data_IF_819628915434
#
_entry.id   IF_819628915434
#
_cell.length_a   1.000
_cell.length_b   1.000
_cell.length_c   1.000
_cell.angle_alpha   90.00
_cell.angle_beta   90.00
_cell.angle_gamma   90.00
#
_symmetry.space_group_name_H-M   'P 1'
#
loop_
_entity.id
_entity.type
_entity.pdbx_description
1 polymer ?
#
# COMPACT_ATOMS: atom_id res chain seq x y z
N UNK A 1 28.11 -5.83 13.20
CA UNK A 1 27.37 -7.64 13.17
C UNK A 1 27.18 -7.92 11.62
N UNK A 2 27.73 -9.27 11.21
CA UNK A 2 27.59 -9.08 9.53
C UNK A 2 25.86 -9.09 9.43
N UNK A 3 25.86 -9.10 8.12
CA UNK A 3 24.23 -8.83 6.94
C UNK A 3 24.69 -9.91 6.48
N UNK A 4 24.40 -11.11 6.95
CA UNK A 4 24.66 -12.51 6.26
C UNK A 4 23.65 -12.39 4.88
N UNK A 5 22.62 -12.29 4.54
CA UNK A 5 21.76 -11.83 3.51
C UNK A 5 22.49 -10.78 2.70
N UNK A 6 23.42 -9.87 3.24
CA UNK A 6 24.35 -9.24 2.20
C UNK A 6 25.41 -10.11 1.65
N UNK A 7 26.08 -10.36 2.35
CA UNK A 7 27.32 -11.39 1.96
C UNK A 7 26.79 -12.85 1.00
N UNK A 8 25.70 -13.04 1.23
CA UNK A 8 25.35 -14.51 0.61
C UNK A 8 25.28 -13.88 -0.77
N UNK A 9 24.48 -12.49 -0.91
CA UNK A 9 24.18 -11.91 -2.25
C UNK A 9 25.67 -11.60 -3.16
N UNK A 10 26.54 -11.29 -2.14
CA UNK A 10 27.68 -11.01 -2.64
C UNK A 10 28.80 -12.26 -3.35
N UNK A 11 28.54 -13.06 -2.29
CA UNK A 11 28.80 -14.50 -2.91
C UNK A 11 28.49 -15.50 -4.07
N UNK A 12 27.21 -15.31 -3.72
CA UNK A 12 26.25 -15.97 -5.11
C UNK A 12 26.01 -14.93 -6.12
N UNK A 13 25.99 -13.96 -6.44
CA UNK A 13 25.82 -12.85 -7.09
C UNK A 13 24.74 -13.19 -7.64
N UNK A 14 23.47 -13.09 -7.23
CA UNK A 14 22.23 -13.66 -7.72
C UNK A 14 21.63 -11.67 -8.95
N UNK A 15 20.95 -11.92 -9.49
CA UNK A 15 20.67 -10.86 -10.27
C UNK A 15 18.81 -10.31 -9.39
N UNK A 16 18.38 -11.18 -9.21
CA UNK A 16 16.94 -11.00 -8.60
C UNK A 16 17.10 -10.27 -6.70
N UNK A 17 17.94 -10.01 -6.70
CA UNK A 17 18.03 -9.08 -5.19
C UNK A 17 18.31 -9.99 -4.44
N UNK A 18 18.55 -9.00 -3.40
CA UNK A 18 18.59 -9.45 -1.43
C UNK A 18 17.65 -10.06 -0.96
N UNK A 19 15.96 -9.29 -1.53
CA UNK A 19 14.78 -10.33 -1.39
C UNK A 19 14.40 -11.85 -1.31
N UNK A 20 14.57 -12.19 -2.13
CA UNK A 20 14.78 -13.56 -2.89
C UNK A 20 16.05 -14.42 -1.69
N UNK A 21 17.14 -14.35 -1.26
CA UNK A 21 18.16 -14.92 -0.16
C UNK A 21 17.17 -14.91 1.07
N UNK A 22 16.42 -13.70 1.03
CA UNK A 22 15.63 -13.63 2.41
C UNK A 22 14.42 -14.43 2.81
N UNK A 23 13.71 -14.55 1.34
CA UNK A 23 12.52 -15.39 0.89
C UNK A 23 12.82 -17.04 1.82
N UNK A 24 14.09 -17.40 0.77
CA UNK A 24 14.49 -19.02 0.64
C UNK A 24 14.66 -18.80 2.33
N UNK A 25 15.54 -18.13 2.90
CA UNK A 25 15.67 -18.30 4.33
C UNK A 25 14.36 -18.43 5.47
N UNK A 26 13.19 -17.30 5.41
CA UNK A 26 12.13 -17.19 5.57
C UNK A 26 11.00 -18.44 5.09
N UNK A 27 11.51 -19.28 4.03
CA UNK A 27 10.97 -20.28 3.41
C UNK A 27 11.33 -21.82 4.37
N UNK A 28 12.55 -21.80 4.80
CA UNK A 28 13.03 -22.65 5.52
C UNK A 28 12.52 -22.87 7.22
N UNK A 29 12.54 -21.42 7.64
CA UNK A 29 11.99 -21.33 8.67
C UNK A 29 10.52 -21.29 9.24
N UNK A 30 9.68 -21.30 8.18
CA UNK A 30 7.88 -21.91 8.16
C UNK A 30 7.92 -23.01 7.77
N UNK A 31 9.04 -23.76 7.40
CA UNK A 31 8.97 -25.00 6.37
C UNK A 31 10.35 -25.97 6.77
N UNK A 32 10.14 -26.68 7.84
CA UNK A 32 11.56 -27.27 8.07
C UNK A 32 11.57 -28.40 7.81
N UNK A 33 13.46 -29.04 6.94
CA UNK A 33 12.89 -30.12 5.81
C UNK A 33 12.40 -29.94 4.22
N UNK A 34 12.51 -28.02 4.04
CA UNK A 34 11.91 -27.93 2.69
C UNK A 34 12.65 -28.44 1.58
N UNK A 35 11.98 -29.16 0.52
CA UNK A 35 13.07 -29.39 -0.46
C UNK A 35 13.78 -28.42 -1.33
N UNK A 36 14.87 -29.13 -2.04
CA UNK A 36 15.30 -27.44 -3.41
C UNK A 36 14.08 -27.18 -3.94
N UNK A 37 13.49 -28.13 -4.31
CA UNK A 37 12.40 -28.32 -5.67
C UNK A 37 11.59 -27.04 -5.59
N UNK A 38 11.43 -27.70 -4.13
CA UNK A 38 9.75 -26.81 -3.67
C UNK A 38 10.48 -25.45 -3.42
N UNK A 39 11.74 -24.81 -2.59
CA UNK A 39 12.34 -23.60 -2.37
C UNK A 39 12.52 -23.24 -3.80
N UNK A 40 13.52 -23.70 -5.08
CA UNK A 40 13.17 -23.27 -6.09
C UNK A 40 11.88 -22.66 -6.68
N UNK A 41 10.75 -23.94 -6.43
CA UNK A 41 9.35 -22.95 -7.35
C UNK A 41 8.87 -21.60 -6.57
N UNK A 42 8.69 -22.14 -5.07
CA UNK A 42 8.57 -20.77 -4.26
C UNK A 42 9.29 -19.24 -4.56
N UNK A 43 10.31 -19.32 -4.85
CA UNK A 43 10.88 -18.12 -5.22
C UNK A 43 11.51 -18.39 -6.24
N UNK A 44 10.59 -19.25 -7.41
CA UNK A 44 10.87 -18.55 -8.82
C UNK A 44 12.84 -18.76 -9.35
N UNK A 45 13.67 -19.45 -8.66
CA UNK A 45 14.98 -19.87 -8.82
C UNK A 45 15.60 -20.91 -9.02
N UNK A 46 16.54 -21.07 -10.25
CA UNK A 46 16.83 -22.76 -10.47
C UNK A 46 17.63 -23.29 -9.15
N UNK A 47 17.27 -24.46 -9.54
CA UNK A 47 17.78 -25.04 -8.48
C UNK A 47 19.41 -25.70 -7.99
N UNK A 48 20.44 -25.27 -9.19
CA UNK A 48 21.78 -25.15 -8.83
C UNK A 48 21.72 -23.35 -7.91
N UNK A 49 21.07 -22.55 -7.95
CA UNK A 49 21.04 -21.35 -7.23
C UNK A 49 20.14 -21.48 -5.63
N UNK A 50 19.46 -22.01 -5.38
CA UNK A 50 18.79 -22.64 -4.54
C UNK A 50 19.95 -22.83 -3.93
N UNK A 51 21.05 -24.17 -4.37
CA UNK A 51 21.68 -24.94 -3.55
C UNK A 51 22.86 -24.16 -2.58
N UNK A 52 22.98 -23.24 -4.07
CA UNK A 52 24.35 -22.38 -3.66
C UNK A 52 24.00 -21.17 -3.01
N UNK A 53 22.84 -20.94 -2.48
CA UNK A 53 22.44 -19.93 -1.11
C UNK A 53 22.47 -20.69 0.19
N UNK A 54 22.17 -22.16 0.12
CA UNK A 54 22.29 -22.84 0.86
C UNK A 54 23.43 -23.03 1.93
N UNK A 55 24.33 -23.27 0.56
CA UNK A 55 25.76 -23.58 0.91
C UNK A 55 26.18 -22.41 1.63
N UNK A 56 25.96 -21.37 1.37
CA UNK A 56 26.96 -19.89 1.98
C UNK A 56 25.92 -19.78 3.53
N UNK A 57 24.85 -19.94 3.19
CA UNK A 57 24.19 -19.87 4.84
C UNK A 57 24.66 -20.93 5.97
N UNK A 58 25.10 -22.27 5.29
CA UNK A 58 25.49 -23.76 6.22
C UNK A 58 26.90 -22.85 6.24
N UNK A 59 28.15 -22.43 5.24
CA UNK A 59 29.12 -21.88 5.69
C UNK A 59 29.01 -20.83 6.98
N UNK A 60 28.10 -19.92 7.06
CA UNK A 60 28.01 -18.96 7.88
C UNK A 60 26.83 -19.26 9.19
N UNK A 61 27.02 -20.49 9.53
CA UNK A 61 26.33 -21.04 10.78
C UNK A 61 25.16 -21.32 10.76
N UNK A 62 24.02 -20.40 9.96
CA UNK A 62 22.28 -20.10 10.18
C UNK A 62 21.99 -21.39 9.73
N UNK A 63 22.70 -22.11 8.90
CA UNK A 63 21.80 -23.06 8.39
C UNK A 63 22.86 -24.96 8.65
N UNK A 64 21.72 -26.01 8.58
CA UNK A 64 22.62 -27.46 9.01
C UNK A 64 22.20 -28.14 8.21
N UNK A 65 22.40 -28.95 7.49
CA UNK A 65 21.98 -30.84 6.53
C UNK A 65 21.56 -31.69 7.72
N UNK A 66 20.69 -31.51 7.99
CA UNK A 66 20.12 -32.72 9.02
C UNK A 66 18.72 -32.89 8.98
N UNK A 67 18.61 -34.32 8.08
CA UNK A 67 17.63 -34.74 7.46
C UNK A 67 17.00 -34.21 6.67
N UNK A 68 16.79 -33.42 6.06
CA UNK A 68 17.19 -32.00 5.23
C UNK A 68 17.51 -30.61 5.90
N UNK A 69 17.02 -29.87 5.34
CA UNK A 69 17.90 -28.15 5.82
C UNK A 69 17.04 -27.96 7.03
N UNK A 70 17.80 -27.69 7.78
CA UNK A 70 17.08 -27.03 9.31
C UNK A 70 17.77 -25.58 9.39
N UNK A 71 17.06 -24.82 10.81
CA UNK A 71 18.08 -23.69 10.76
C UNK A 71 18.79 -23.75 11.99
N UNK A 72 19.70 -23.22 12.38
CA UNK A 72 20.75 -23.75 13.62
C UNK A 72 20.32 -22.73 14.49
N UNK A 73 20.46 -22.90 15.66
CA UNK A 73 20.19 -21.55 16.95
C UNK A 73 20.41 -20.25 16.28
N UNK A 74 21.57 -19.81 15.72
CA UNK A 74 22.34 -18.46 15.35
C UNK A 74 20.88 -17.94 13.76
N UNK A 75 20.57 -19.46 13.07
CA UNK A 75 19.51 -18.74 12.04
C UNK A 75 18.86 -18.36 12.75
N UNK A 76 17.87 -18.80 13.61
CA UNK A 76 16.56 -18.96 14.41
C UNK A 76 16.71 -17.33 14.87
N UNK A 77 17.42 -16.87 15.89
CA UNK A 77 18.06 -15.70 16.67
C UNK A 77 18.28 -14.82 15.22
N UNK A 78 19.00 -14.70 13.89
CA UNK A 78 18.61 -13.99 13.06
C UNK A 78 16.86 -13.29 12.46
N UNK A 79 16.89 -15.01 11.67
CA UNK A 79 15.37 -14.34 11.69
C UNK A 79 14.15 -14.09 12.76
N UNK A 80 14.31 -14.34 13.91
CA UNK A 80 13.71 -13.07 14.92
C UNK A 80 14.18 -12.19 14.58
N UNK A 81 14.84 -11.53 15.26
CA UNK A 81 15.79 -10.66 16.09
C UNK A 81 16.28 -9.94 14.80
N UNK A 82 16.59 -10.23 13.51
CA UNK A 82 17.26 -9.42 12.75
C UNK A 82 15.97 -9.13 11.42
N UNK A 83 15.41 -10.09 10.91
CA UNK A 83 14.27 -9.71 10.31
C UNK A 83 12.87 -9.75 11.02
N UNK A 84 12.93 -10.01 12.25
CA UNK A 84 11.60 -9.04 12.49
C UNK A 84 10.37 -10.01 13.09
N UNK A 85 11.00 -11.50 12.83
CA UNK A 85 10.06 -12.41 12.94
C UNK A 85 10.12 -13.30 14.84
N UNK A 86 10.42 -12.31 15.43
CA UNK A 86 10.02 -13.13 16.92
C UNK A 86 8.76 -12.93 17.38
N UNK A 87 8.44 -13.52 18.21
CA UNK A 87 6.79 -13.93 18.39
C UNK A 87 5.75 -14.09 17.74
N UNK A 88 6.01 -13.76 16.03
CA UNK A 88 5.51 -14.40 15.27
C UNK A 88 4.68 -15.39 15.03
N UNK A 89 3.19 -15.37 15.01
CA UNK A 89 2.17 -16.55 14.92
C UNK A 89 1.99 -17.35 13.65
N UNK A 90 3.29 -18.43 13.47
CA UNK A 90 3.83 -18.68 12.55
C UNK A 90 2.58 -19.80 11.65
N UNK A 91 1.49 -19.97 12.32
CA UNK A 91 0.37 -21.30 11.81
C UNK A 91 -0.32 -19.96 11.09
N UNK A 92 -0.72 -18.74 11.32
CA UNK A 92 -1.61 -17.86 11.06
C UNK A 92 -1.00 -17.56 9.98
N UNK A 93 0.51 -16.78 9.83
CA UNK A 93 1.50 -16.15 8.90
C UNK A 93 1.28 -17.21 7.40
N UNK A 94 1.30 -18.83 7.61
CA UNK A 94 1.02 -19.66 7.22
C UNK A 94 -0.11 -20.12 6.33
N UNK A 95 -1.29 -19.38 7.16
CA UNK A 95 -2.46 -19.71 6.45
C UNK A 95 -3.06 -18.42 5.98
N UNK A 96 -2.44 -17.20 5.81
CA UNK A 96 -2.12 -15.83 5.10
C UNK A 96 -1.47 -15.98 3.87
N UNK A 97 -0.52 -16.93 4.01
CA UNK A 97 0.07 -16.83 2.45
C UNK A 97 -0.98 -18.15 1.35
N UNK A 98 -1.64 -18.50 1.67
CA UNK A 98 -2.73 -19.14 0.93
C UNK A 98 -3.56 -18.61 -0.04
N UNK A 99 -4.49 -18.68 -0.88
CA UNK A 99 -5.38 -17.99 -1.31
C UNK A 99 -6.89 -18.40 -0.81
N UNK A 100 -6.93 -19.30 0.43
CA UNK A 100 -8.08 -19.24 1.12
C UNK A 100 -8.25 -18.16 2.31
N UNK A 101 -6.99 -17.57 2.61
CA UNK A 101 -6.61 -16.49 3.61
C UNK A 101 -8.36 -16.01 4.32
N UNK A 102 -9.41 -15.87 2.81
CA UNK A 102 -10.37 -14.99 3.74
C UNK A 102 -11.10 -15.42 4.72
N UNK A 103 -11.10 -16.84 4.84
CA UNK A 103 -12.16 -17.83 5.53
C UNK A 103 -11.81 -17.88 6.87
N UNK A 104 -10.33 -17.22 7.10
CA UNK A 104 -9.56 -17.80 8.32
C UNK A 104 -10.37 -16.92 9.49
N UNK A 105 -10.45 -17.38 10.59
CA UNK A 105 -11.34 -16.71 11.89
C UNK A 105 -10.55 -14.89 12.11
N UNK A 106 -9.11 -15.23 11.93
CA UNK A 106 -8.22 -14.34 12.72
C UNK A 106 -8.47 -13.10 11.43
N UNK A 107 -8.93 -13.01 10.54
CA UNK A 107 -9.23 -12.43 9.50
C UNK A 107 -10.40 -11.41 9.58
N UNK A 108 -11.57 -12.47 10.05
CA UNK A 108 -12.97 -11.96 10.28
C UNK A 108 -12.94 -11.43 11.72
N UNK A 109 -12.05 -11.61 12.76
CA UNK A 109 -11.44 -11.03 14.03
C UNK A 109 -11.13 -9.63 13.79
N UNK A 110 -10.35 -9.28 12.91
CA UNK A 110 -9.72 -8.44 12.31
C UNK A 110 -10.65 -7.14 11.76
N UNK A 111 -11.50 -7.58 10.93
CA UNK A 111 -12.51 -6.89 9.84
C UNK A 111 -13.91 -6.89 11.34
N UNK A 112 -13.59 -7.57 12.25
CA UNK A 112 -14.88 -7.10 13.13
C UNK A 112 -14.41 -5.35 13.73
N UNK A 113 -13.04 -5.53 14.67
CA UNK A 113 -12.34 -4.74 14.92
C UNK A 113 -12.00 -3.67 13.80
N UNK A 114 -12.23 -3.65 13.00
CA UNK A 114 -11.75 -2.04 11.89
C UNK A 114 -13.32 -1.78 11.60
N UNK A 115 -14.44 -2.39 11.69
CA UNK A 115 -15.78 -2.22 11.26
C UNK A 115 -16.43 -0.66 11.66
N UNK A 116 -15.75 -0.31 12.97
CA UNK A 116 -16.20 0.74 13.88
C UNK A 116 -15.40 2.01 13.40
N UNK A 117 -13.85 1.60 13.19
CA UNK A 117 -13.07 2.41 13.00
C UNK A 117 -13.22 2.77 11.48
N UNK A 118 -14.10 1.99 10.04
CA UNK A 118 -14.22 2.37 9.10
C UNK A 118 -15.69 3.37 8.68
N UNK A 119 -16.44 2.78 9.74
CA UNK A 119 -18.04 4.03 9.65
C UNK A 119 -17.17 4.80 10.17
N UNK A 120 -16.95 5.29 11.39
CA UNK A 120 -16.15 6.77 11.67
C UNK A 120 -15.28 7.76 11.37
N UNK A 121 -14.66 6.98 10.10
CA UNK A 121 -13.81 7.70 9.13
C UNK A 121 -13.83 8.77 8.64
N UNK A 122 -13.10 10.16 8.81
CA UNK A 122 -13.28 11.25 7.72
C UNK A 122 -13.95 11.09 6.65
N UNK A 123 -14.74 11.94 6.11
CA UNK A 123 -15.80 12.10 5.08
C UNK A 123 -14.75 12.41 3.99
N UNK A 124 -14.73 11.42 2.58
CA UNK A 124 -14.46 12.09 1.51
C UNK A 124 -14.66 13.57 1.26
N UNK A 125 -13.10 14.39 1.43
CA UNK A 125 -13.08 15.34 0.48
C UNK A 125 -12.58 15.22 -1.13
N UNK A 126 -13.98 15.04 -1.98
CA UNK A 126 -13.69 15.13 -3.57
C UNK A 126 -12.99 15.82 -4.53
N UNK A 127 -12.47 17.19 -3.18
CA UNK A 127 -12.16 18.41 -3.84
C UNK A 127 -10.27 17.99 -4.36
N UNK A 128 -9.46 16.98 -3.49
CA UNK A 128 -8.55 16.47 -3.77
C UNK A 128 -8.42 14.97 -4.15
N UNK A 129 -9.37 14.48 -4.69
CA UNK A 129 -9.80 12.94 -5.52
C UNK A 129 -9.55 12.06 -4.35
N UNK A 130 -9.92 12.07 -3.07
CA UNK A 130 -10.82 11.30 -2.23
C UNK A 130 -11.79 10.61 -2.14
N UNK A 131 -11.77 8.84 -2.21
CA UNK A 131 -12.82 7.80 -2.69
C UNK A 131 -12.10 6.54 -1.96
N UNK A 132 -13.04 6.80 -0.86
CA UNK A 132 -13.19 5.66 0.23
C UNK A 132 -13.15 3.93 -0.31
N UNK A 133 -12.43 3.14 -0.54
CA UNK A 133 -12.32 2.05 -0.86
C UNK A 133 -13.02 1.32 0.67
N UNK A 134 -13.75 0.13 0.55
CA UNK A 134 -14.11 -0.77 1.73
C UNK A 134 -13.01 -1.57 2.44
N UNK A 135 -13.44 -1.52 3.50
CA UNK A 135 -12.91 -2.45 4.56
C UNK A 135 -11.89 -3.85 4.20
N UNK A 136 -13.21 -4.39 3.48
CA UNK A 136 -12.76 -5.36 2.72
C UNK A 136 -11.37 -5.17 1.72
N UNK A 137 -11.52 -4.05 0.83
CA UNK A 137 -10.10 -3.77 0.10
C UNK A 137 -9.32 -3.71 0.82
N UNK A 138 -9.34 -2.91 1.97
CA UNK A 138 -8.32 -2.32 2.98
C UNK A 138 -7.09 -3.85 3.64
N UNK A 139 -8.00 -4.37 3.89
CA UNK A 139 -7.78 -5.82 4.21
C UNK A 139 -7.03 -6.76 3.29
N UNK A 140 -7.32 -6.62 2.00
CA UNK A 140 -6.72 -7.79 0.81
C UNK A 140 -5.87 -6.65 1.00
N UNK A 141 -5.76 -5.20 0.83
CA UNK A 141 -4.22 -4.80 0.57
C UNK A 141 -3.69 -5.01 1.89
N UNK A 142 -3.55 -5.07 2.77
CA UNK A 142 -2.46 -5.40 4.41
C UNK A 142 -2.37 -6.88 3.98
N UNK A 143 -3.10 -7.99 3.34
CA UNK A 143 -2.57 -9.03 3.56
C UNK A 143 -1.69 -9.38 2.39
N UNK A 144 -1.95 -9.12 0.89
CA UNK A 144 -1.21 -8.74 -0.35
C UNK A 144 -0.23 -8.27 0.30
N UNK A 145 0.65 -7.56 0.86
CA UNK A 145 1.53 -6.70 1.48
C UNK A 145 2.57 -8.18 2.36
N UNK A 146 1.52 -8.65 3.06
CA UNK A 146 2.30 -9.95 3.64
C UNK A 146 2.47 -10.82 2.69
N UNK A 147 1.95 -11.03 1.32
CA UNK A 147 2.60 -12.21 0.38
C UNK A 147 3.28 -11.86 -0.21
N UNK A 148 3.88 -10.47 -0.36
CA UNK A 148 5.20 -10.17 -1.07
C UNK A 148 6.25 -9.98 0.01
N UNK A 149 6.23 -10.61 0.98
CA UNK A 149 7.05 -10.53 2.10
C UNK A 149 7.39 -9.19 2.21
N UNK A 150 6.55 -7.80 2.44
CA UNK A 150 6.86 -6.61 2.59
C UNK A 150 5.87 -5.83 3.52
N UNK A 151 5.16 -7.04 4.57
CA UNK A 151 4.84 -6.70 5.79
C UNK A 151 5.73 -6.39 7.59
N UNK A 152 6.18 -7.82 7.12
CA UNK A 152 7.04 -8.20 8.41
C UNK A 152 8.16 -8.08 8.72
N UNK A 153 8.59 -6.77 9.43
CA UNK A 153 10.02 -6.23 9.93
C UNK A 153 10.03 -5.37 8.61
N UNK A 154 9.33 -4.41 8.08
CA UNK A 154 9.80 -3.61 7.16
C UNK A 154 9.65 -2.07 7.44
N UNK A 155 9.90 -1.05 6.91
CA UNK A 155 9.32 0.13 7.14
C UNK A 155 8.83 0.26 5.55
N UNK A 156 7.40 0.94 5.72
CA UNK A 156 6.12 1.12 4.65
C UNK A 156 5.94 2.25 4.57
N UNK A 157 5.79 2.74 3.57
CA UNK A 157 5.17 4.17 3.27
C UNK A 157 3.79 4.08 2.39
N UNK A 158 2.89 4.97 3.21
CA UNK A 158 1.56 4.67 2.66
C UNK A 158 1.44 6.27 1.59
N UNK A 159 1.58 6.43 0.60
CA UNK A 159 1.99 7.90 -0.34
C UNK A 159 0.44 8.47 -0.15
N UNK A 160 -0.40 8.54 0.74
CA UNK A 160 -2.34 9.35 0.38
C UNK A 160 -2.90 7.96 1.34
N UNK A 161 -3.65 8.24 2.11
CA UNK A 161 -4.18 6.88 3.46
C UNK A 161 -5.52 7.82 3.61
N UNK A 162 -6.33 8.16 2.88
CA UNK A 162 -7.59 8.55 2.82
C UNK A 162 -8.56 7.42 3.18
N UNK A 163 -8.16 5.89 2.59
CA UNK A 163 -8.31 4.35 2.54
C UNK A 163 -8.00 3.70 3.99
N UNK A 164 -7.40 4.28 4.19
CA UNK A 164 -6.88 3.64 6.00
C UNK A 164 -6.03 2.37 5.81
N UNK A 165 -5.28 1.70 4.89
CA UNK A 165 -4.17 0.71 4.63
C UNK A 165 -3.71 0.44 5.50
N UNK A 166 -2.67 2.15 6.27
CA UNK A 166 -1.68 2.06 6.78
C UNK A 166 -2.24 1.16 8.34
N UNK A 167 -3.77 1.76 8.56
CA UNK A 167 -4.32 0.88 9.84
C UNK A 167 -4.57 -0.21 9.82
N UNK A 168 -5.16 -0.68 8.94
CA UNK A 168 -5.37 -2.12 8.12
C UNK A 168 -4.31 -2.97 8.31
N UNK A 169 -2.97 -2.51 7.61
CA UNK A 169 -1.69 -3.55 8.11
C UNK A 169 -1.31 -3.62 9.23
N UNK A 170 -1.66 -2.31 10.25
CA UNK A 170 -1.23 -2.07 12.05
C UNK A 170 -2.19 -3.41 12.57
N UNK A 171 -3.46 -3.33 12.12
CA UNK A 171 -4.19 -4.23 13.08
C UNK A 171 -3.74 -5.66 12.37
N UNK A 172 -3.13 -5.69 11.04
CA UNK A 172 -2.71 -7.22 10.85
C UNK A 172 -1.38 -7.63 11.71
N UNK A 173 -0.30 -6.61 11.54
CA UNK A 173 0.21 -6.82 12.31
C UNK A 173 0.03 -7.33 13.89
N UNK A 174 -0.66 -6.53 14.54
CA UNK A 174 -1.10 -6.66 15.97
C UNK A 174 -1.73 -8.21 16.08
N UNK A 175 -2.98 -8.49 15.01
CA UNK A 175 -3.17 -10.09 15.59
C UNK A 175 -1.82 -11.12 14.96
N UNK A 176 -0.84 -10.61 13.79
CA UNK A 176 0.15 -11.41 13.51
C UNK A 176 1.25 -11.79 14.81
N UNK A 177 1.28 -11.44 15.47
CA UNK A 177 2.38 -10.87 17.22
C UNK A 177 1.44 -11.10 17.86
N UNK A 178 2.03 -12.36 19.09
CA UNK A 178 1.57 -12.69 20.42
C UNK A 178 2.17 -11.33 21.27
N UNK A 179 2.70 -10.63 21.21
CA UNK A 179 2.85 -9.32 21.46
C UNK A 179 3.20 -8.24 20.34
N UNK A 180 2.61 -7.44 20.40
CA UNK A 180 3.05 -5.98 19.43
C UNK A 180 4.52 -5.58 19.39
N UNK A 181 4.98 -5.35 20.80
CA UNK A 181 6.05 -5.14 20.70
C UNK A 181 7.25 -5.71 20.21
N UNK A 182 6.96 -6.55 20.41
CA UNK A 182 8.50 -7.47 19.47
C UNK A 182 8.06 -7.54 17.96
N UNK A 183 7.24 -6.68 17.24
CA UNK A 183 6.90 -6.08 15.87
C UNK A 183 7.97 -5.02 15.76
N UNK A 184 8.84 -5.29 14.51
CA UNK A 184 9.76 -4.30 14.12
C UNK A 184 9.43 -3.52 13.03
N UNK A 185 8.23 -3.76 12.13
CA UNK A 185 7.78 -3.01 11.01
C UNK A 185 7.24 -1.65 11.49
N UNK A 186 7.70 -0.71 10.54
CA UNK A 186 7.02 0.92 11.05
C UNK A 186 6.22 1.05 9.57
N UNK A 187 5.32 1.68 9.92
CA UNK A 187 4.73 2.15 8.77
C UNK A 187 4.20 3.82 8.72
N UNK A 188 4.68 4.70 7.65
CA UNK A 188 4.91 5.81 7.49
C UNK A 188 3.67 6.50 6.55
N UNK A 189 2.86 7.35 6.71
CA UNK A 189 1.60 7.97 6.19
C UNK A 189 1.85 9.49 6.12
N UNK A 190 2.20 9.52 3.99
CA UNK A 190 2.22 11.05 4.29
C UNK A 190 0.87 11.43 2.98
N UNK A 191 0.16 12.49 3.80
CA UNK A 191 -0.90 12.82 3.16
C UNK A 191 -1.31 14.64 3.12
N UNK A 192 -1.70 15.18 2.51
CA UNK A 192 -2.04 16.29 2.29
C UNK A 192 -3.27 16.82 3.85
N UNK A 193 -4.20 15.90 3.75
CA UNK A 193 -5.64 15.81 4.56
C UNK A 193 -5.05 15.98 6.03
N UNK A 194 -5.10 17.04 7.03
CA UNK A 194 -4.79 17.18 8.38
C UNK A 194 -5.87 15.97 9.08
N UNK A 195 -7.69 15.79 8.60
CA UNK A 195 -8.28 14.98 9.04
C UNK A 195 -8.13 13.57 9.09
N UNK A 196 -7.53 13.39 8.07
CA UNK A 196 -7.07 11.72 7.46
C UNK A 196 -5.88 11.40 8.78
N UNK A 197 -4.83 12.19 8.75
CA UNK A 197 -3.40 12.00 9.40
C UNK A 197 -3.75 12.21 10.84
N UNK A 198 -5.00 12.78 11.35
CA UNK A 198 -5.17 12.95 13.05
C UNK A 198 -5.82 11.96 13.33
N UNK A 199 -7.37 11.44 12.41
CA UNK A 199 -8.05 10.50 12.37
C UNK A 199 -7.23 8.43 13.07
N UNK A 200 -5.72 9.10 12.06
CA UNK A 200 -4.76 7.70 11.72
C UNK A 200 -4.05 8.02 13.11
N UNK A 201 -3.91 9.27 13.24
CA UNK A 201 -2.74 8.99 15.01
C UNK A 201 -3.32 8.69 16.17
N UNK A 202 -4.91 9.51 15.90
CA UNK A 202 -5.38 9.02 17.50
C UNK A 202 -5.71 7.13 17.54
N UNK A 203 -5.83 6.51 16.66
CA UNK A 203 -5.98 5.51 16.31
C UNK A 203 -4.73 4.20 16.45
N UNK A 204 -3.43 4.80 16.23
CA UNK A 204 -2.36 4.36 16.15
C UNK A 204 -1.72 4.54 17.50
N UNK A 205 -1.96 5.64 18.40
CA UNK A 205 -1.77 5.63 19.93
C UNK A 205 -2.59 4.59 20.80
N UNK A 206 -4.21 4.78 20.43
CA UNK A 206 -5.39 3.93 21.28
C UNK A 206 -4.76 2.38 21.06
N UNK A 207 -4.31 1.85 19.70
CA UNK A 207 -4.32 0.93 19.65
C UNK A 207 -2.82 0.48 19.61
N UNK A 208 -1.97 1.12 19.89
CA UNK A 208 -0.16 0.98 20.07
C UNK A 208 -0.10 0.59 18.54
N UNK A 209 -0.46 0.58 17.20
CA UNK A 209 0.07 0.46 16.29
C UNK A 209 1.36 1.09 15.78
N UNK A 210 2.13 0.66 15.31
CA UNK A 210 3.71 1.44 14.40
C UNK A 210 3.67 2.02 13.27
N UNK A 211 2.42 3.09 13.47
CA UNK A 211 2.00 4.17 12.86
C UNK A 211 2.75 5.55 12.93
N UNK A 212 3.11 6.27 12.03
CA UNK A 212 4.22 7.34 12.21
C UNK A 212 3.34 8.28 10.93
N UNK A 213 2.38 9.50 10.91
CA UNK A 213 1.86 10.52 10.43
C UNK A 213 2.66 11.68 10.04
N UNK A 214 3.04 11.90 8.47
CA UNK A 214 3.19 13.51 8.17
C UNK A 214 2.69 14.19 7.50
N UNK A 215 2.21 15.38 7.50
CA UNK A 215 1.78 16.06 6.51
C UNK A 215 2.32 16.65 5.71
N UNK A 216 2.16 16.47 4.35
CA UNK A 216 3.08 17.36 3.13
C UNK A 216 2.14 17.20 1.77
N UNK A 217 2.36 17.83 1.03
CA UNK A 217 1.90 17.99 -0.46
C UNK A 217 2.72 17.33 -1.30
N UNK A 218 2.26 16.47 -1.95
CA UNK A 218 3.11 15.77 -3.14
C UNK A 218 3.13 16.27 -4.31
N UNK A 219 2.89 18.04 -4.60
CA UNK A 219 3.27 18.92 -5.26
C UNK A 219 5.12 19.14 -5.12
N UNK A 220 5.28 19.12 -3.80
CA UNK A 220 6.65 19.42 -3.50
C UNK A 220 7.14 17.63 -3.71
N UNK A 221 8.81 18.15 -3.69
CA UNK A 221 9.71 16.90 -3.25
C UNK A 221 9.35 16.44 -1.90
N UNK A 222 9.58 15.47 -1.28
CA UNK A 222 9.77 14.60 0.17
C UNK A 222 10.94 15.63 0.73
N UNK A 223 10.31 15.69 2.15
CA UNK A 223 12.05 15.57 2.77
C UNK A 223 12.93 14.81 2.80
N UNK A 224 14.31 15.22 2.19
CA UNK A 224 15.59 14.66 2.35
C UNK A 224 15.46 13.50 3.85
N UNK A 225 14.66 13.65 4.76
CA UNK A 225 14.76 12.36 5.98
C UNK A 225 13.83 11.49 5.43
N UNK A 226 13.24 11.38 4.59
CA UNK A 226 12.11 10.46 3.78
C UNK A 226 13.26 9.31 2.64
N UNK A 227 14.39 10.24 2.29
CA UNK A 227 15.19 9.32 0.40
C UNK A 227 15.36 8.24 1.36
N UNK A 228 15.28 6.98 0.19
CA UNK A 228 16.30 5.60 0.59
C UNK A 228 15.67 4.67 1.95
N UNK A 229 14.68 4.96 2.54
CA UNK A 229 14.36 4.63 4.12
C UNK A 229 13.38 3.43 3.63
N UNK A 230 12.79 3.61 2.62
CA UNK A 230 11.13 2.04 2.54
C UNK A 230 11.63 1.06 1.51
N UNK A 231 11.31 -0.02 2.28
CA UNK A 231 11.27 -1.30 1.56
C UNK A 231 9.85 -1.31 0.93
N UNK A 232 9.13 -0.82 1.04
CA UNK A 232 7.83 -0.82 -0.20
C UNK A 232 6.62 0.47 -0.26
N UNK A 233 6.17 1.08 -0.80
CA UNK A 233 4.95 1.60 -1.05
C UNK A 233 3.55 1.37 -1.14
N UNK A 234 2.79 1.70 -0.91
CA UNK A 234 1.33 2.15 -1.05
C UNK A 234 0.96 3.34 -1.54
N UNK A 235 -0.30 3.09 -2.59
CA UNK A 235 -0.75 4.37 -3.27
C UNK A 235 -1.76 4.66 -3.91
N UNK A 236 -2.94 4.98 -4.06
CA UNK A 236 -4.15 5.10 -4.51
C UNK A 236 -4.28 6.99 -5.10
N UNK A 237 -3.27 7.04 -6.27
CA UNK A 237 -3.16 8.45 -6.77
C UNK A 237 -4.56 8.47 -7.48
N UNK A 238 -5.15 10.02 -7.94
CA UNK A 238 -5.53 10.79 -8.82
C UNK A 238 -5.55 10.01 -10.13
N UNK A 239 -6.54 9.74 -10.65
CA UNK A 239 -6.84 8.63 -11.72
C UNK A 239 -6.34 9.65 -12.88
N UNK A 240 -5.51 10.42 -13.13
CA UNK A 240 -5.00 10.83 -14.42
C UNK A 240 -3.63 10.53 -14.25
N UNK A 241 -2.90 10.64 -15.78
CA UNK A 241 -1.47 10.25 -16.07
C UNK A 241 -0.34 10.92 -15.28
N UNK A 242 -0.67 12.50 -15.08
CA UNK A 242 0.59 13.10 -13.98
C UNK A 242 0.19 12.98 -12.78
N UNK A 243 -1.15 12.67 -12.27
CA UNK A 243 -1.38 12.50 -10.72
C UNK A 243 -0.46 10.96 -10.41
N UNK A 244 -0.98 9.98 -10.96
CA UNK A 244 -0.43 8.62 -10.62
C UNK A 244 1.15 8.77 -11.14
N UNK A 245 1.92 9.92 -11.97
CA UNK A 245 3.58 9.85 -12.17
C UNK A 245 3.97 10.48 -11.06
N UNK A 246 3.44 11.64 -10.40
CA UNK A 246 3.89 11.99 -9.60
C UNK A 246 3.49 11.50 -8.31
N UNK A 247 2.81 10.84 -7.86
CA UNK A 247 2.64 9.85 -6.54
C UNK A 247 3.58 8.62 -6.62
N UNK A 248 3.69 8.48 -7.39
CA UNK A 248 4.62 7.24 -7.94
C UNK A 248 6.16 7.62 -7.55
N UNK A 249 6.34 9.41 -8.31
CA UNK A 249 7.56 9.63 -8.44
C UNK A 249 8.16 9.89 -6.77
N UNK A 250 6.85 10.21 -6.16
CA UNK A 250 7.33 10.39 -4.60
C UNK A 250 7.12 9.27 -3.75
N UNK A 251 6.59 8.39 -4.35
CA UNK A 251 7.01 7.00 -3.51
C UNK A 251 8.82 5.88 -4.09
N UNK A 252 8.96 6.36 -5.49
CA UNK A 252 10.44 5.97 -6.00
C UNK A 252 11.29 6.62 -5.18
N UNK A 253 11.48 8.12 -5.03
CA UNK A 253 12.44 9.01 -3.96
C UNK A 253 12.31 8.24 -2.63
N UNK A 254 11.35 7.75 -2.16
CA UNK A 254 11.88 7.08 -0.47
C UNK A 254 12.05 5.98 -0.76
N UNK A 255 12.14 4.98 -1.41
CA UNK A 255 12.78 3.16 -1.59
C UNK A 255 13.79 3.76 -1.36
N UNK A 256 14.30 2.25 -0.91
CA UNK A 256 15.43 1.96 -0.89
C UNK A 256 16.16 1.76 -2.33
N UNK A 257 17.43 2.21 -2.63
CA UNK A 257 17.84 1.83 -4.02
C UNK A 257 17.77 0.23 -3.54
N UNK A 258 17.18 -0.69 -3.99
CA UNK A 258 17.84 -2.23 -4.35
C UNK A 258 16.56 -2.48 -5.27
N UNK A 259 16.75 -3.45 -6.46
CA UNK A 259 15.69 -4.21 -6.91
C UNK A 259 15.16 -5.20 -5.94
N UNK A 260 13.80 -5.37 -6.43
CA UNK A 260 12.57 -5.94 -6.65
C UNK A 260 11.98 -5.51 -5.33
N UNK A 261 12.12 -4.44 -5.10
CA UNK A 261 10.97 -3.41 -3.76
C UNK A 261 9.94 -3.29 -4.17
N UNK A 262 8.25 -3.88 -3.86
CA UNK A 262 7.36 -3.62 -4.14
C UNK A 262 6.69 -2.28 -3.97
N UNK A 263 5.93 -1.39 -4.94
CA UNK A 263 5.10 -0.91 -5.23
C UNK A 263 3.60 -1.66 -5.62
N UNK A 264 2.65 -1.20 -4.63
CA UNK A 264 1.29 -1.06 -4.87
C UNK A 264 -0.07 -0.01 -4.86
N UNK A 265 -0.04 -0.01 -6.15
CA UNK A 265 -0.27 0.77 -6.94
C UNK A 265 -2.08 -0.05 -7.12
N UNK A 266 -2.87 0.94 -6.43
CA UNK A 266 -4.07 1.17 -6.47
C UNK A 266 -4.60 2.10 -7.77
N UNK A 267 -5.65 1.69 -8.89
CA UNK A 267 -6.00 2.38 -10.06
C UNK A 267 -7.51 2.19 -10.37
N UNK A 268 -8.30 2.57 -11.31
CA UNK A 268 -9.40 2.47 -11.66
C UNK A 268 -9.05 1.97 -13.12
N UNK A 269 -10.05 1.46 -13.75
CA UNK A 269 -9.86 0.33 -14.72
C UNK A 269 -10.12 1.13 -15.88
N UNK A 270 -9.18 1.50 -16.74
CA UNK A 270 -9.10 2.45 -18.44
C UNK A 270 -9.37 1.88 -19.58
N UNK A 271 -9.23 3.01 -20.53
CA UNK A 271 -9.35 2.35 -22.21
C UNK A 271 -8.01 1.52 -21.79
N UNK A 272 -8.09 1.13 -23.00
CA UNK A 272 -6.93 0.51 -23.84
C UNK A 272 -5.70 0.83 -23.94
N UNK A 273 -5.62 2.15 -24.70
CA UNK A 273 -5.16 3.17 -25.14
C UNK A 273 -4.31 3.92 -23.59
N UNK A 274 -5.12 3.97 -22.67
CA UNK A 274 -4.69 5.01 -21.74
C UNK A 274 -4.07 3.46 -20.59
N UNK A 275 -4.59 2.57 -20.54
CA UNK A 275 -3.51 1.23 -20.04
C UNK A 275 -2.16 1.43 -20.37
N UNK A 276 -2.13 1.39 -21.45
CA UNK A 276 -1.32 1.18 -22.94
C UNK A 276 -0.28 2.84 -22.13
N UNK A 277 -0.95 3.85 -22.06
CA UNK A 277 0.01 4.75 -21.88
C UNK A 277 1.13 4.87 -20.62
N UNK A 278 -0.19 3.80 -19.39
CA UNK A 278 0.16 3.58 -18.21
C UNK A 278 1.19 2.86 -18.11
N UNK A 279 1.64 1.76 -19.15
CA UNK A 279 2.61 1.19 -18.85
C UNK A 279 3.87 1.46 -19.70
N UNK A 280 3.93 2.45 -20.82
CA UNK A 280 4.29 3.11 -21.11
C UNK A 280 5.38 3.95 -19.53
N UNK A 281 4.83 4.72 -18.88
CA UNK A 281 5.32 5.65 -17.62
C UNK A 281 5.92 4.92 -16.84
N UNK A 282 5.30 3.25 -16.79
CA UNK A 282 6.18 2.22 -15.76
C UNK A 282 7.61 1.90 -16.30
N UNK A 283 7.87 1.84 -17.73
CA UNK A 283 8.96 1.49 -18.10
C UNK A 283 9.69 2.91 -18.23
N UNK A 284 9.12 4.27 -18.30
CA UNK A 284 9.76 5.23 -18.20
C UNK A 284 10.59 5.19 -17.01
N UNK A 285 10.13 4.91 -15.95
CA UNK A 285 10.19 5.18 -14.88
C UNK A 285 11.21 3.81 -14.12
N UNK A 286 11.54 2.76 -15.07
CA UNK A 286 12.41 1.83 -14.68
C UNK A 286 11.97 0.93 -13.99
N UNK A 287 10.30 0.75 -14.26
CA UNK A 287 9.16 -0.56 -13.33
C UNK A 287 8.98 -1.45 -14.08
N UNK A 288 9.10 -2.37 -13.36
CA UNK A 288 8.15 -3.97 -14.19
C UNK A 288 6.56 -3.98 -13.49
N UNK A 289 5.75 -4.58 -13.94
CA UNK A 289 4.83 -5.14 -13.82
C UNK A 289 4.76 -6.49 -13.35
N UNK A 290 4.63 -6.56 -11.97
CA UNK A 290 4.90 -7.85 -11.14
C UNK A 290 3.12 -8.96 -11.59
N UNK A 291 2.41 -7.98 -11.34
CA UNK A 291 0.97 -8.48 -11.16
C UNK A 291 -0.17 -7.38 -11.35
N UNK A 292 -1.05 -7.74 -12.01
CA UNK A 292 -2.40 -7.00 -11.96
C UNK A 292 -3.56 -7.66 -11.44
N UNK A 293 -4.38 -6.87 -10.77
CA UNK A 293 -5.28 -7.52 -10.25
C UNK A 293 -6.03 -7.36 -10.46
N UNK A 294 -7.41 -7.50 -11.19
CA UNK A 294 -8.89 -7.17 -11.52
C UNK A 294 -9.79 -6.51 -10.86
N UNK A 295 -10.38 -6.22 -10.55
CA UNK A 295 -11.57 -5.94 -9.78
C UNK A 295 -11.60 -6.21 -8.31
N UNK A 296 -10.14 -5.69 -7.98
CA UNK A 296 -8.90 -6.09 -6.50
C UNK A 296 -9.90 -5.06 -5.52
N UNK A 297 -9.93 -3.66 -5.96
CA UNK A 297 -10.28 -2.60 -5.14
C UNK A 297 -12.04 -2.38 -5.39
N UNK A 298 -12.23 -2.04 -4.35
CA UNK A 298 -13.68 -1.62 -4.24
C UNK A 298 -14.39 0.00 -3.59
N UNK A 299 -14.66 0.58 -4.12
CA UNK A 299 -15.17 1.70 -3.07
C UNK A 299 -16.78 1.84 -2.90
N UNK A 300 -16.92 2.97 -2.06
CA UNK A 300 -17.60 3.25 -1.44
C UNK A 300 -18.95 4.38 -2.15
N UNK A 301 -19.93 4.79 -2.87
CA UNK A 301 -20.94 5.73 -3.34
C UNK A 301 -20.45 5.93 -4.55
N UNK A 302 -19.86 5.00 -5.71
CA UNK A 302 -19.27 5.08 -6.86
C UNK A 302 -20.46 4.12 -7.59
N UNK A 303 -21.48 3.81 -7.41
CA UNK A 303 -22.49 2.75 -7.99
C UNK A 303 -22.81 2.84 -9.52
N UNK A 304 -22.37 4.40 -9.86
CA UNK A 304 -22.77 4.82 -11.29
C UNK A 304 -21.40 3.83 -12.28
N UNK A 305 -20.45 3.53 -11.53
CA UNK A 305 -19.40 3.09 -12.29
C UNK A 305 -18.86 1.79 -11.74
N UNK A 306 -20.02 0.71 -11.05
CA UNK A 306 -19.34 0.02 -10.96
C UNK A 306 -18.39 -0.55 -9.68
N UNK A 307 -17.71 0.39 -8.76
CA UNK A 307 -17.26 0.66 -8.22
C UNK A 307 -16.29 -0.22 -7.71
N UNK A 308 -15.46 -0.83 -8.88
CA UNK A 308 -14.17 -1.30 -8.41
C UNK A 308 -13.06 -0.57 -9.71
N UNK A 309 -11.95 -0.68 -9.07
CA UNK A 309 -10.74 -1.03 -9.32
C UNK A 309 -9.68 -1.80 -9.78
N UNK A 310 -8.56 -1.67 -9.74
CA UNK A 310 -7.34 -3.06 -10.25
C UNK A 310 -6.27 -2.22 -9.02
N UNK A 311 -5.57 -3.77 -9.11
CA UNK A 311 -4.38 -3.30 -7.67
C UNK A 311 -3.23 -3.99 -8.71
N UNK A 312 -2.34 -3.16 -8.79
CA UNK A 312 -1.09 -3.05 -9.43
C UNK A 312 -0.07 -3.36 -8.91
N UNK A 313 0.69 -4.58 -8.64
CA UNK A 313 2.00 -4.90 -8.35
C UNK A 313 2.95 -4.91 -8.97
N UNK A 314 4.08 -3.56 -8.45
CA UNK A 314 5.47 -3.17 -9.38
C UNK A 314 6.23 -3.77 -8.63
N UNK A 315 7.06 -3.36 -9.61
CA UNK A 315 8.85 -3.88 -8.70
C UNK A 315 9.77 -2.89 -8.94
N UNK A 316 11.05 -2.48 -8.49
CA UNK A 316 12.23 -1.85 -8.85
C UNK A 316 13.02 -2.33 -9.46
N UNK A 317 13.71 -1.80 -10.30
CA UNK A 317 14.79 -2.16 -10.89
C UNK A 317 15.82 -1.63 -10.75
N UNK A 318 17.08 -2.23 -11.27
CA UNK A 318 18.79 -0.94 -11.04
C UNK A 318 18.59 -0.10 -11.83
N UNK A 319 17.48 0.21 -12.52
CA UNK A 319 17.06 1.84 -13.55
C UNK A 319 16.12 2.46 -12.65
N UNK A 320 15.45 2.03 -11.62
CA UNK A 320 14.23 2.30 -11.11
C UNK A 320 14.93 4.19 -11.02
N UNK A 321 13.69 5.09 -11.37
CA UNK A 321 14.02 6.41 -11.27
C UNK A 321 12.35 7.01 -11.18
N UNK A 322 12.38 8.16 -10.48
CA UNK A 322 11.51 8.99 -10.79
C UNK A 322 11.50 9.86 -11.71
N UNK A 323 9.79 10.58 -12.16
CA UNK A 323 9.81 11.17 -13.61
C UNK A 323 9.78 12.98 -12.82
N UNK A 324 9.78 12.74 -11.73
CA UNK A 324 8.99 14.31 -11.26
C UNK A 324 9.93 14.30 -9.94
N UNK A 325 11.30 15.06 -10.80
CA UNK A 325 12.44 15.69 -9.17
C UNK A 325 11.61 16.90 -8.60
N UNK A 326 10.88 17.84 -8.91
CA UNK A 326 11.33 19.23 -9.13
C UNK A 326 9.78 19.08 -8.54
N UNK A 327 8.88 21.06 -7.80
CA UNK A 327 7.51 21.19 -7.15
C UNK A 327 7.00 21.13 -8.76
N UNK A 328 5.47 20.29 -8.80
CA UNK A 328 4.82 19.76 -9.75
C UNK A 328 4.04 21.19 -9.80
N UNK A 329 3.53 22.13 -10.82
CA UNK A 329 2.73 23.15 -11.46
C UNK A 329 1.62 22.60 -12.10
N UNK A 330 1.51 21.76 -12.72
CA UNK A 330 0.25 21.15 -13.15
C UNK A 330 -1.27 21.12 -12.55
N UNK A 331 -2.37 21.19 -12.98
CA UNK A 331 -3.27 20.41 -12.73
C UNK A 331 -3.02 18.65 -11.71
N UNK A 332 -3.37 18.83 -10.62
CA UNK A 332 -3.21 17.33 -9.96
C UNK A 332 -4.69 16.35 -10.46
N UNK A 333 -5.43 17.50 -9.55
CA UNK A 333 -7.11 16.53 -9.49
C UNK A 333 -8.37 16.51 -10.74
N UNK A 334 -8.74 15.47 -10.39
CA UNK A 334 -9.68 15.47 -11.62
C UNK A 334 -10.62 16.75 -12.25
N UNK A 335 -10.82 17.59 -10.58
CA UNK A 335 -11.82 18.96 -10.82
C UNK A 335 -11.09 20.11 -11.39
N UNK A 336 -9.84 20.05 -11.09
CA UNK A 336 -8.69 20.89 -11.96
C UNK A 336 -8.38 20.98 -13.10
N UNK A 337 -8.55 19.60 -13.94
CA UNK A 337 -8.70 19.33 -15.51
C UNK A 337 -10.30 19.45 -15.81
N UNK A 338 -11.22 18.93 -15.39
CA UNK A 338 -12.61 18.88 -15.97
C UNK A 338 -13.43 19.66 -14.92
N UNK A 339 -12.95 21.65 -15.40
CA UNK A 339 -14.13 22.37 -14.39
C UNK A 339 -15.49 21.63 -14.88
N UNK A 340 -16.49 21.31 -13.92
CA UNK A 340 -17.79 21.45 -13.86
C UNK A 340 -18.25 22.25 -12.84
N UNK A 341 -19.65 23.07 -13.31
CA UNK A 341 -20.36 23.72 -12.28
C UNK A 341 -21.72 22.30 -12.59
N UNK A 342 -22.02 22.12 -11.51
CA UNK A 342 -23.22 21.35 -10.81
C UNK A 342 -24.57 22.50 -10.57
N UNK A 343 -25.96 22.73 -10.93
CA UNK A 343 -26.96 23.22 -10.73
C UNK A 343 -27.69 22.22 -9.81
N UNK A 344 -28.16 23.04 -8.58
CA UNK A 344 -28.98 22.12 -7.44
C UNK A 344 -30.16 22.63 -6.73
N UNK A 345 -31.19 22.16 -6.84
CA UNK A 345 -32.40 22.54 -6.94
C UNK A 345 -32.42 22.33 -4.99
N UNK A 346 -32.86 23.39 -4.11
CA UNK A 346 -33.07 23.08 -3.02
C UNK A 346 -34.69 21.93 -3.04
N UNK A 347 -35.01 21.05 -2.18
CA UNK A 347 -36.22 20.31 -2.01
C UNK A 347 -37.56 21.08 -1.58
N UNK A 348 -37.23 21.79 -0.88
CA UNK A 348 -38.18 22.72 0.29
C UNK A 348 -38.44 24.22 -0.36
N UNK A 349 -37.91 25.31 -0.97
CA UNK A 349 -37.91 25.79 -1.41
C UNK A 349 -37.76 26.39 -2.47
N UNK A 350 -37.07 25.61 -3.77
CA UNK A 350 -36.88 25.34 -5.33
C UNK A 350 -35.61 26.29 -5.91
N UNK A 351 -35.21 26.88 -4.50
CA UNK A 351 -33.91 27.99 -4.84
C UNK A 351 -32.63 26.53 -5.36
N UNK A 352 -32.03 27.72 -6.46
CA UNK A 352 -31.05 27.05 -7.20
C UNK A 352 -29.79 27.79 -7.12
N UNK A 353 -28.63 26.17 -6.81
CA UNK A 353 -27.85 27.27 -6.37
C UNK A 353 -26.53 26.20 -7.35
N UNK A 354 -25.42 27.35 -7.18
CA UNK A 354 -24.68 26.40 -8.69
C UNK A 354 -23.17 25.99 -6.90
N UNK A 355 -22.67 24.65 -7.24
CA UNK A 355 -21.82 23.72 -7.08
C UNK A 355 -20.63 23.44 -8.06
N UNK A 356 -19.51 23.97 -7.39
CA UNK A 356 -18.19 23.55 -8.69
C UNK A 356 -16.77 24.51 -8.20
N UNK A 357 -15.68 23.76 -7.97
CA UNK A 357 -14.25 24.26 -7.49
C UNK A 357 -14.51 25.57 -7.89
N UNK A 358 -14.76 26.47 -8.75
CA UNK A 358 -14.76 28.37 -9.27
C UNK A 358 -16.27 28.84 -8.93
N UNK A 359 -17.17 28.15 -7.82
CA UNK A 359 -17.93 28.59 -7.27
C UNK A 359 -18.14 29.01 -5.67
N UNK A 360 -19.26 29.51 -5.18
CA UNK A 360 -19.12 29.96 -3.79
C UNK A 360 -19.00 28.73 -3.18
N UNK A 361 -19.52 27.78 -3.28
CA UNK A 361 -20.08 26.30 -2.62
C UNK A 361 -19.29 25.24 -3.73
N UNK A 362 -18.48 24.51 -3.08
CA UNK A 362 -17.72 23.95 -3.84
C UNK A 362 -17.52 22.56 -4.31
N UNK A 363 -18.54 21.94 -3.12
CA UNK A 363 -18.74 20.24 -2.95
C UNK A 363 -20.20 20.24 -2.81
N UNK A 364 -21.33 18.87 -2.74
CA UNK A 364 -22.62 18.88 -2.61
C UNK A 364 -22.57 19.21 -0.67
N UNK A 365 -22.05 18.28 -0.42
CA UNK A 365 -21.80 18.08 1.21
C UNK A 365 -21.71 19.12 1.58
N UNK A 366 -20.75 20.27 1.37
CA UNK A 366 -20.73 21.60 2.14
C UNK A 366 -21.89 21.97 1.89
N UNK A 367 -22.92 22.28 0.62
CA UNK A 367 -24.36 22.52 0.32
C UNK A 367 -25.04 22.21 1.30
N UNK A 368 -24.95 21.16 1.51
CA UNK A 368 -25.88 20.13 3.09
C UNK A 368 -25.58 20.55 4.14
N UNK A 369 -24.11 20.33 4.36
CA UNK A 369 -23.60 21.36 5.65
C UNK A 369 -24.17 22.62 6.08
N UNK A 370 -24.13 23.29 5.04
CA UNK A 370 -24.49 25.21 5.40
C UNK A 370 -26.19 25.07 5.03
N UNK A 371 -26.81 24.05 4.44
CA UNK A 371 -28.41 24.28 4.33
C UNK A 371 -28.43 25.29 3.20
N UNK A 372 -29.91 25.34 2.61
CA UNK A 372 -30.60 26.06 1.41
C UNK A 372 -30.24 27.63 1.88
N UNK A 373 -29.83 28.16 1.57
CA UNK A 373 -29.44 30.53 1.47
C UNK A 373 -30.90 30.79 2.22
N UNK A 374 -31.90 30.44 1.64
CA UNK A 374 -33.31 30.46 1.61
C UNK A 374 -34.28 30.35 2.39
N UNK A 375 -33.82 28.70 3.08
CA UNK A 375 -35.09 28.09 4.18
C UNK A 375 -34.23 26.90 4.95
N UNK A 376 -32.96 27.08 4.90
CA UNK A 376 -31.94 26.54 6.20
C UNK A 376 -32.42 24.52 5.79
N UNK A 377 -33.40 24.46 4.75
CA UNK A 377 -33.75 22.87 4.58
C UNK A 377 -32.19 22.40 4.00
N UNK A 378 -31.81 21.13 3.64
CA UNK A 378 -30.33 20.59 3.60
C UNK A 378 -30.66 19.26 2.40
N UNK A 379 -31.64 19.17 1.97
CA UNK A 379 -31.63 18.20 1.24
C UNK A 379 -32.39 18.78 -0.26
N UNK A 380 -31.71 18.91 -1.59
CA UNK A 380 -31.19 18.57 -2.87
C UNK A 380 -31.19 18.05 -4.01
N UNK A 381 -31.95 18.17 -5.23
CA UNK A 381 -31.70 17.63 -6.13
C UNK A 381 -30.81 18.00 -7.19
N UNK A 382 -29.92 17.30 -8.11
CA UNK A 382 -29.43 18.03 -9.42
C UNK A 382 -30.33 18.00 -10.34
N UNK A 383 -29.95 19.35 -10.61
CA UNK A 383 -30.31 19.57 -12.15
C UNK A 383 -30.07 19.33 -13.78
N UNK A 384 -28.81 19.42 -12.95
CA UNK A 384 -27.66 20.04 -14.34
C UNK A 384 -26.64 20.24 -14.33
N UNK A 385 -25.72 19.62 -14.87
CA UNK A 385 -24.15 19.76 -15.30
C UNK A 385 -23.20 20.36 -16.39
N UNK A 386 -23.07 21.13 -16.25
CA UNK A 386 -22.87 21.85 -17.21
C UNK A 386 -20.98 21.68 -17.21
N UNK A 387 -19.88 21.01 -18.34
CA UNK A 387 -18.89 21.35 -18.45
C UNK A 387 -18.75 22.73 -18.87
N UNK A 388 -17.89 23.38 -18.50
CA UNK A 388 -16.92 24.75 -18.42
C UNK A 388 -15.62 24.27 -19.03
#
# INVERSE_FOLDING_TARGET
MINYIQEVNKNVNIQEGKQAIENILLNIYFKEGISNKELSRNNLLPIPVIVAIKKEFIKYGLLVQDRGVRLTKEGLSFIENRLGFRGIRKDLYMKLLKETWEEEQEITEVKRTLSEVFINRPLADVTIDQSKCTLDTAVKRAVLCLQNYALVGRNILCVGDDDLVSVALGFLLKKLFANIEHCNTTIYVVDIDNRVLTYIKDIAEKERLPIKCVCSDFRKPLSKDFTEQFDCFFTDPPYTLDGMNLFLSRGIEALKKQNGLPIFLSYAHKSPDFEFAMQQCFVDMGLIVSKVMTRFNTYEGAEIIGNTGQMIVLKTTSKSKTLMESFYQGPLYTGELKKTVRLYKCKSCGQTIKVGLSEKIKTIEELKSKGCSKCSNQTFNLIDKNKL
#
